data_IF_482805150035
#
_entry.id   IF_482805150035
#
_cell.length_a   1.000
_cell.length_b   1.000
_cell.length_c   1.000
_cell.angle_alpha   90.00
_cell.angle_beta   90.00
_cell.angle_gamma   90.00
#
_symmetry.space_group_name_H-M   'P 1'
#
loop_
_entity.id
_entity.type
_entity.pdbx_description
1 polymer ?
#
# COMPACT_ATOMS: atom_id res chain seq x y z
N UNK A 1 13.87 -11.10 -24.27
CA UNK A 1 13.33 -9.40 -23.94
C UNK A 1 13.34 -9.18 -22.40
N UNK A 2 13.63 -7.82 -22.52
CA UNK A 2 13.96 -7.43 -21.49
C UNK A 2 13.10 -6.05 -20.96
N UNK A 3 12.44 -5.68 -19.87
CA UNK A 3 11.68 -4.64 -19.41
C UNK A 3 12.80 -3.31 -19.23
N UNK A 4 12.01 -2.38 -20.60
CA UNK A 4 13.07 -1.27 -20.26
C UNK A 4 12.66 -0.03 -19.29
N UNK A 5 13.04 0.03 -18.21
CA UNK A 5 12.83 0.39 -16.87
C UNK A 5 12.40 2.08 -17.35
N UNK A 6 13.59 2.79 -17.88
CA UNK A 6 13.55 3.90 -18.42
C UNK A 6 12.22 4.62 -19.59
N UNK A 7 11.80 3.44 -20.45
CA UNK A 7 10.96 3.64 -21.25
C UNK A 7 9.78 3.65 -20.77
N UNK A 8 9.49 2.98 -20.00
CA UNK A 8 8.50 2.04 -19.28
C UNK A 8 7.94 3.81 -18.56
N UNK A 9 9.09 3.83 -17.55
CA UNK A 9 8.78 4.95 -16.56
C UNK A 9 8.46 6.57 -17.18
N UNK A 10 9.14 7.07 -18.79
CA UNK A 10 9.08 7.86 -18.74
C UNK A 10 7.69 7.71 -20.31
N UNK A 11 6.88 6.65 -20.67
CA UNK A 11 5.79 7.06 -21.17
C UNK A 11 5.31 6.62 -20.59
N UNK A 12 5.05 6.19 -18.81
CA UNK A 12 3.77 7.00 -17.99
C UNK A 12 3.83 7.82 -17.69
N UNK A 13 4.39 8.47 -17.33
CA UNK A 13 4.98 10.35 -17.21
C UNK A 13 4.56 10.84 -18.39
N UNK A 14 4.97 10.64 -19.42
CA UNK A 14 4.58 11.28 -20.49
C UNK A 14 2.80 11.13 -20.82
N UNK A 15 2.45 10.34 -20.61
CA UNK A 15 0.73 10.50 -20.51
C UNK A 15 0.30 10.96 -19.62
N UNK A 16 1.10 10.68 -18.38
CA UNK A 16 -0.34 11.35 -17.17
C UNK A 16 0.23 13.15 -17.56
N UNK A 17 1.34 13.58 -18.26
CA UNK A 17 1.22 15.12 -18.29
C UNK A 17 1.09 15.28 -19.79
N UNK A 18 1.20 14.92 -20.80
CA UNK A 18 0.55 15.48 -21.87
C UNK A 18 -0.27 14.97 -22.50
N UNK A 19 -1.09 14.25 -21.74
CA UNK A 19 -2.86 14.22 -22.09
C UNK A 19 -3.97 14.48 -20.87
N UNK A 20 -3.58 15.36 -20.40
CA UNK A 20 -3.83 15.86 -18.69
C UNK A 20 -5.32 16.43 -19.40
N UNK A 21 -5.61 17.04 -20.01
CA UNK A 21 -6.83 17.54 -20.73
C UNK A 21 -7.78 16.32 -21.08
N UNK A 22 -7.72 15.33 -21.57
CA UNK A 22 -8.23 14.41 -21.43
C UNK A 22 -8.23 13.53 -20.45
N UNK A 23 -7.55 13.41 -19.42
CA UNK A 23 -7.52 12.31 -18.60
C UNK A 23 -8.86 13.17 -17.68
N UNK A 24 -8.54 14.48 -17.50
CA UNK A 24 -9.46 15.45 -16.84
C UNK A 24 -10.98 15.50 -17.76
N UNK A 25 -11.46 15.23 -18.44
CA UNK A 25 -12.47 15.23 -19.17
C UNK A 25 -12.99 13.85 -18.47
N UNK A 26 -12.42 12.82 -18.98
CA UNK A 26 -12.80 11.26 -18.65
C UNK A 26 -13.31 10.78 -17.01
N UNK A 27 -12.12 12.18 -16.03
CA UNK A 27 -12.46 11.03 -14.93
C UNK A 27 -12.94 12.57 -13.71
N UNK A 28 -12.81 13.54 -14.30
CA UNK A 28 -13.46 14.51 -12.93
C UNK A 28 -14.80 14.24 -12.20
N UNK A 29 -15.50 13.80 -13.12
CA UNK A 29 -16.78 13.43 -12.57
C UNK A 29 -17.04 12.43 -11.22
N UNK A 30 -15.65 11.33 -11.94
CA UNK A 30 -15.43 10.06 -10.85
C UNK A 30 -14.64 10.85 -9.98
N UNK A 31 -13.63 11.48 -9.97
CA UNK A 31 -12.92 11.97 -8.85
C UNK A 31 -13.55 12.86 -8.48
N UNK A 32 -14.47 13.56 -8.30
CA UNK A 32 -15.43 14.47 -7.18
C UNK A 32 -15.86 13.34 -6.75
N UNK A 33 -16.63 12.82 -7.30
CA UNK A 33 -18.01 11.48 -6.87
C UNK A 33 -16.38 10.56 -5.32
N UNK A 34 -15.46 10.29 -5.95
CA UNK A 34 -14.56 9.81 -5.03
C UNK A 34 -14.05 10.62 -3.98
N UNK A 35 -14.36 11.95 -4.01
CA UNK A 35 -13.39 12.62 -2.85
C UNK A 35 -15.10 12.92 -1.97
N UNK A 36 -15.84 12.73 -2.42
CA UNK A 36 -17.38 12.77 -1.65
C UNK A 36 -17.55 11.57 -0.96
N UNK A 37 -17.44 10.84 -1.41
CA UNK A 37 -17.26 9.42 -0.58
C UNK A 37 -16.53 9.23 0.33
N UNK A 38 -14.69 9.72 -0.05
CA UNK A 38 -13.94 9.64 1.12
C UNK A 38 -14.38 10.49 2.36
N UNK A 39 -14.52 11.94 1.65
CA UNK A 39 -15.25 12.69 2.60
C UNK A 39 -16.42 12.11 3.96
N UNK A 40 -17.57 11.36 3.38
CA UNK A 40 -18.69 10.59 4.18
C UNK A 40 -18.23 9.36 4.81
N UNK A 41 -17.13 8.96 4.10
CA UNK A 41 -17.07 7.54 4.86
C UNK A 41 -15.88 8.27 5.92
N UNK A 42 -15.57 9.08 6.17
CA UNK A 42 -14.92 9.84 7.64
C UNK A 42 -16.20 10.19 8.45
N UNK A 43 -16.62 11.08 8.04
CA UNK A 43 -17.86 11.53 8.68
C UNK A 43 -18.76 10.29 9.73
N UNK A 44 -19.13 9.14 8.04
CA UNK A 44 -19.65 8.31 8.56
C UNK A 44 -19.18 7.60 10.01
N UNK A 45 -17.98 7.18 9.65
CA UNK A 45 -17.08 6.14 10.61
C UNK A 45 -16.85 7.30 12.36
N UNK A 46 -16.49 8.24 12.03
CA UNK A 46 -16.52 9.49 13.61
C UNK A 46 -18.22 9.56 13.68
N UNK A 47 -19.35 9.78 13.20
CA UNK A 47 -20.66 9.35 14.01
C UNK A 47 -20.79 8.43 14.88
N UNK A 48 -20.17 7.12 13.98
CA UNK A 48 -20.40 5.74 14.70
C UNK A 48 -19.36 6.03 15.96
N UNK A 49 -18.52 6.29 15.99
CA UNK A 49 -17.88 6.40 17.00
C UNK A 49 -18.29 7.66 18.08
N UNK A 50 -18.76 8.23 17.79
CA UNK A 50 -19.49 9.47 18.63
C UNK A 50 -20.75 9.07 18.96
N UNK A 51 -21.23 7.99 18.76
CA UNK A 51 -23.01 7.48 18.98
C UNK A 51 -23.97 8.43 17.87
N UNK A 52 -23.61 9.34 16.79
CA UNK A 52 -24.54 10.46 16.87
C UNK A 52 -23.59 10.89 15.61
N UNK A 53 -24.40 11.59 14.78
CA UNK A 53 -24.31 12.22 13.87
C UNK A 53 -23.65 13.20 13.44
N UNK A 54 -22.48 13.05 13.15
CA UNK A 54 -21.32 14.30 13.63
C UNK A 54 -21.38 14.94 11.71
N UNK A 55 -21.56 16.20 11.79
CA UNK A 55 -21.29 16.88 10.46
C UNK A 55 -20.23 18.24 10.54
N UNK A 56 -20.31 18.82 9.17
CA UNK A 56 -19.49 20.04 8.81
C UNK A 56 -19.77 21.00 10.02
N UNK A 57 -20.59 21.06 10.96
CA UNK A 57 -21.28 22.11 11.57
C UNK A 57 -20.38 21.82 12.63
N UNK A 58 -19.81 20.82 13.52
CA UNK A 58 -19.07 20.39 14.52
C UNK A 58 -17.73 20.20 14.42
N UNK A 59 -17.18 19.68 13.08
CA UNK A 59 -15.92 19.77 12.72
C UNK A 59 -15.45 20.49 11.32
N UNK A 60 -15.51 21.64 11.75
CA UNK A 60 -15.41 22.53 10.68
C UNK A 60 -14.25 22.66 9.64
N UNK A 61 -13.48 21.33 9.51
CA UNK A 61 -12.79 20.81 8.19
C UNK A 61 -12.50 19.28 8.22
N UNK A 62 -12.61 19.15 6.48
CA UNK A 62 -12.07 17.58 6.50
C UNK A 62 -11.14 17.29 7.33
N UNK A 63 -10.07 18.07 6.94
CA UNK A 63 -8.74 17.52 7.58
C UNK A 63 -8.62 17.50 9.29
N UNK A 64 -9.11 18.31 9.59
CA UNK A 64 -9.37 17.45 11.21
C UNK A 64 -10.71 16.80 11.54
N UNK A 65 -11.22 16.24 10.79
CA UNK A 65 -12.06 14.63 10.68
C UNK A 65 -11.61 13.78 10.63
N UNK A 66 -10.15 13.73 9.80
CA UNK A 66 -9.08 12.68 9.26
C UNK A 66 -8.74 12.66 10.05
N UNK A 67 -7.81 13.76 11.34
CA UNK A 67 -7.24 13.63 12.30
C UNK A 67 -7.64 13.36 13.41
N UNK A 68 -8.96 13.68 13.64
CA UNK A 68 -10.08 12.72 14.93
C UNK A 68 -10.18 11.52 14.54
N UNK A 69 -10.47 10.67 13.41
CA UNK A 69 -10.97 9.69 12.71
C UNK A 69 -9.27 8.95 13.13
N UNK A 70 -8.18 9.27 13.27
CA UNK A 70 -6.97 8.69 12.96
C UNK A 70 -6.51 8.12 14.64
N UNK A 71 -7.11 9.22 15.26
CA UNK A 71 -6.84 9.49 16.62
C UNK A 71 -7.93 8.16 17.17
N UNK A 72 -9.26 8.41 16.95
CA UNK A 72 -9.79 7.42 17.40
C UNK A 72 -10.47 6.01 16.81
N UNK A 73 -9.85 5.96 15.37
CA UNK A 73 -9.77 4.74 15.17
C UNK A 73 -10.02 3.52 16.01
N UNK A 74 -8.91 3.55 16.84
CA UNK A 74 -8.50 1.75 17.00
C UNK A 74 -9.97 1.83 18.34
N UNK A 75 -10.19 2.77 18.72
CA UNK A 75 -11.61 2.90 20.03
C UNK A 75 -12.48 1.92 19.14
N UNK A 76 -13.01 2.53 17.62
CA UNK A 76 -14.15 2.76 17.22
C UNK A 76 -14.01 0.97 16.55
N UNK A 77 -13.05 0.48 16.39
CA UNK A 77 -12.89 -0.89 15.63
C UNK A 77 -13.30 -1.88 16.94
N UNK A 78 -12.66 -1.35 17.87
CA UNK A 78 -12.88 -2.20 19.16
C UNK A 78 -14.10 -2.13 19.29
N UNK A 79 -14.73 -1.07 19.75
CA UNK A 79 -16.26 -1.19 20.82
C UNK A 79 -17.21 -1.29 19.37
N UNK A 80 -17.23 -0.78 17.93
CA UNK A 80 -18.14 -0.68 16.66
C UNK A 80 -17.49 -1.47 15.73
N UNK A 81 -16.88 -2.70 15.24
CA UNK A 81 -15.88 -3.46 14.29
C UNK A 81 -16.75 -3.39 13.42
N UNK A 82 -17.90 -4.15 13.53
CA UNK A 82 -19.15 -4.03 12.73
C UNK A 82 -19.74 -3.32 11.49
N UNK A 83 -20.13 -2.52 12.04
CA UNK A 83 -20.46 -1.26 11.51
C UNK A 83 -18.74 -0.31 10.88
N UNK A 84 -18.17 -0.37 11.53
CA UNK A 84 -16.57 0.20 10.91
C UNK A 84 -16.14 -1.09 10.08
N UNK A 85 -16.76 -1.98 9.90
CA UNK A 85 -16.23 -2.91 8.98
C UNK A 85 -17.25 -2.42 7.59
N UNK A 86 -18.51 -2.50 7.48
CA UNK A 86 -19.28 -2.14 6.79
C UNK A 86 -19.31 -0.83 6.21
N UNK A 87 -19.01 -0.09 6.63
CA UNK A 87 -18.84 1.67 6.24
C UNK A 87 -17.66 1.41 5.22
N UNK A 88 -16.46 1.05 5.85
CA UNK A 88 -15.32 0.51 4.90
C UNK A 88 -15.39 -0.55 3.30
N UNK A 89 -15.65 -1.18 3.75
CA UNK A 89 -16.52 -2.32 2.87
C UNK A 89 -17.37 -1.28 1.69
N UNK A 90 -18.38 -1.04 2.03
CA UNK A 90 -19.51 -0.21 1.26
C UNK A 90 -18.39 1.13 0.67
N UNK A 91 -17.55 1.61 1.42
CA UNK A 91 -16.57 2.93 0.68
C UNK A 91 -15.84 2.12 -0.23
N UNK A 92 -14.61 1.02 -0.10
CA UNK A 92 -14.08 0.28 -0.96
C UNK A 92 -14.88 0.23 -2.15
N UNK A 93 -15.77 -0.58 -1.89
CA UNK A 93 -17.04 -0.83 -3.04
C UNK A 93 -17.39 0.23 -4.26
N UNK A 94 -17.91 1.13 -3.82
CA UNK A 94 -18.00 2.59 -4.15
C UNK A 94 -16.78 3.16 -4.92
N UNK A 95 -15.85 3.33 -4.49
CA UNK A 95 -14.56 3.58 -4.59
C UNK A 95 -14.11 3.12 -5.87
N UNK A 96 -14.11 1.48 -6.35
CA UNK A 96 -13.80 0.46 -6.97
C UNK A 96 -14.12 0.74 -8.30
N UNK A 97 -15.17 0.35 -8.02
CA UNK A 97 -16.52 1.06 -8.70
C UNK A 97 -16.13 2.29 -9.57
N UNK A 98 -16.29 3.63 -9.19
CA UNK A 98 -16.19 5.05 -9.37
C UNK A 98 -13.99 4.77 -10.09
N UNK A 99 -13.28 4.39 -9.57
CA UNK A 99 -12.24 4.30 -10.44
C UNK A 99 -12.36 3.39 -11.87
N UNK A 100 -13.08 1.87 -11.36
CA UNK A 100 -13.03 1.31 -12.80
C UNK A 100 -13.44 2.39 -14.00
N UNK A 101 -14.68 3.29 -13.80
CA UNK A 101 -15.00 3.96 -14.81
C UNK A 101 -14.28 4.46 -15.63
N UNK A 102 -13.44 5.30 -14.79
CA UNK A 102 -12.28 6.20 -15.55
C UNK A 102 -10.83 5.62 -15.99
N UNK A 103 -10.58 4.52 -15.35
CA UNK A 103 -9.11 3.77 -15.23
C UNK A 103 -9.22 2.53 -16.81
N UNK A 104 -10.40 1.83 -16.76
CA UNK A 104 -10.57 1.15 -17.68
C UNK A 104 -10.49 1.87 -19.01
N UNK A 105 -10.90 3.22 -19.59
CA UNK A 105 -11.06 3.90 -20.13
C UNK A 105 -9.41 4.72 -20.89
N UNK A 106 -8.91 4.93 -19.57
CA UNK A 106 -7.79 5.44 -19.86
C UNK A 106 -6.29 4.43 -20.44
N UNK A 107 -6.73 3.26 -19.27
CA UNK A 107 -5.89 2.20 -19.97
C UNK A 107 -5.93 1.43 -21.12
N UNK A 108 -6.77 1.48 -21.48
CA UNK A 108 -7.31 1.21 -23.07
C UNK A 108 -7.03 1.85 -24.16
N UNK A 109 -6.96 3.52 -23.77
CA UNK A 109 -5.94 4.64 -24.04
C UNK A 109 -4.95 4.66 -24.51
N UNK A 110 -4.11 4.58 -23.46
CA UNK A 110 -2.64 4.42 -23.19
C UNK A 110 -1.69 2.64 -23.88
N UNK A 111 -2.83 1.69 -23.88
CA UNK A 111 -2.39 0.94 -24.55
C UNK A 111 -3.00 0.08 -25.91
N UNK A 112 -3.68 1.08 -26.29
CA UNK A 112 -4.66 0.21 -27.44
C UNK A 112 -4.73 1.84 -28.70
N UNK A 113 -4.49 2.98 -27.97
CA UNK A 113 -4.49 4.31 -28.85
C UNK A 113 -5.91 4.55 -28.83
N UNK A 114 -7.10 3.65 -28.33
CA UNK A 114 -8.35 3.73 -28.43
C UNK A 114 -9.01 5.29 -27.65
N UNK A 115 -8.99 6.29 -28.38
CA UNK A 115 -9.65 7.44 -27.84
C UNK A 115 -11.00 7.32 -27.07
N UNK A 116 -11.02 7.94 -25.95
CA UNK A 116 -12.27 7.68 -25.11
C UNK A 116 -13.26 8.39 -25.57
N UNK A 117 -14.71 8.26 -26.03
CA UNK A 117 -15.58 8.83 -26.12
C UNK A 117 -16.44 10.67 -25.69
N UNK A 118 -16.60 10.82 -26.71
CA UNK A 118 -16.51 12.61 -26.52
C UNK A 118 -17.67 12.97 -25.32
N UNK A 119 -17.50 13.39 -24.21
CA UNK A 119 -18.28 13.95 -22.88
C UNK A 119 -17.35 14.48 -21.92
N UNK A 120 -17.80 15.43 -20.98
CA UNK A 120 -17.67 16.19 -20.04
C UNK A 120 -18.25 14.69 -18.77
N UNK A 121 -20.33 14.61 -19.29
CA UNK A 121 -20.45 14.43 -17.71
C UNK A 121 -20.64 12.64 -18.25
N UNK A 122 -19.90 11.61 -18.06
CA UNK A 122 -19.64 10.20 -18.19
C UNK A 122 -18.91 9.39 -17.25
N UNK A 123 -19.94 8.52 -16.79
CA UNK A 123 -19.23 7.04 -15.90
C UNK A 123 -19.65 6.26 -16.36
N UNK A 124 -18.99 5.81 -17.70
CA UNK A 124 -19.09 4.20 -18.80
C UNK A 124 -18.69 3.40 -17.73
N UNK A 125 -20.47 2.43 -17.40
CA UNK A 125 -19.36 1.18 -16.69
C UNK A 125 -20.41 -0.02 -18.16
N UNK A 126 -19.92 -1.10 -18.52
CA UNK A 126 -19.78 -1.88 -18.95
C UNK A 126 -18.07 -3.16 -19.39
N UNK A 127 -18.60 -3.82 -20.03
CA UNK A 127 -17.47 -5.23 -19.85
C UNK A 127 -16.25 -4.54 -19.65
N UNK A 128 -15.55 -3.67 -20.14
CA UNK A 128 -14.09 -3.19 -19.70
C UNK A 128 -13.75 -2.71 -17.77
N UNK A 129 -14.99 -2.12 -17.69
CA UNK A 129 -14.99 -1.81 -16.26
C UNK A 129 -15.03 -3.01 -15.15
N UNK A 130 -15.75 -3.47 -15.33
CA UNK A 130 -16.22 -4.84 -15.05
C UNK A 130 -14.53 -6.26 -15.04
N UNK A 131 -14.34 -6.23 -15.84
CA UNK A 131 -12.90 -6.92 -16.04
C UNK A 131 -11.87 -6.29 -15.53
N UNK A 132 -11.78 -4.70 -15.40
CA UNK A 132 -11.43 -4.35 -14.61
C UNK A 132 -11.38 -4.47 -12.94
N UNK A 133 -12.46 -4.40 -12.62
CA UNK A 133 -13.15 -5.10 -11.32
C UNK A 133 -12.76 -5.84 -11.12
N UNK A 134 -13.53 -7.40 -11.81
CA UNK A 134 -13.41 -8.84 -11.12
C UNK A 134 -11.76 -9.15 -11.62
N UNK A 135 -11.06 -7.97 -12.40
CA UNK A 135 -9.34 -9.11 -11.93
C UNK A 135 -8.50 -8.05 -11.16
N UNK A 136 -9.31 -6.95 -10.63
CA UNK A 136 -8.65 -6.11 -9.26
C UNK A 136 -8.94 -6.76 -8.20
N UNK A 137 -10.43 -7.43 -7.98
CA UNK A 137 -10.94 -8.44 -7.03
C UNK A 137 -10.42 -9.36 -7.02
N UNK A 138 -10.07 -10.27 -8.13
CA UNK A 138 -9.28 -11.27 -8.08
C UNK A 138 -7.84 -11.17 -7.69
N UNK A 139 -7.30 -10.05 -7.95
CA UNK A 139 -5.33 -10.15 -7.54
C UNK A 139 -5.97 -9.59 -6.04
N UNK A 140 -6.34 -8.95 -5.49
CA UNK A 140 -6.40 -8.74 -4.12
C UNK A 140 -7.11 -9.88 -3.11
N UNK A 141 -8.27 -10.73 -3.39
CA UNK A 141 -8.39 -11.64 -2.86
C UNK A 141 -7.71 -13.33 -3.43
N UNK A 142 -6.88 -13.59 -3.97
CA UNK A 142 -5.94 -14.29 -4.61
C UNK A 142 -4.71 -14.31 -3.43
N UNK A 143 -4.15 -12.76 -3.23
CA UNK A 143 -3.53 -12.67 -2.38
C UNK A 143 -3.79 -12.60 -0.82
N UNK A 144 -5.23 -12.59 -0.47
CA UNK A 144 -5.54 -12.11 1.03
C UNK A 144 -5.99 -13.47 1.50
N UNK A 145 -6.58 -14.45 0.39
CA UNK A 145 -7.76 -15.83 0.99
C UNK A 145 -6.66 -17.01 0.93
N UNK A 146 -5.53 -16.59 -0.38
CA UNK A 146 -4.68 -18.24 -0.62
C UNK A 146 -3.13 -17.58 -0.17
N UNK A 147 -2.76 -16.49 0.14
CA UNK A 147 -1.38 -16.38 0.94
C UNK A 147 -1.58 -15.73 2.19
N UNK A 148 -2.43 -14.33 2.55
CA UNK A 148 -2.52 -14.31 4.03
C UNK A 148 -3.11 -14.88 5.12
N UNK A 149 -3.86 -15.62 4.47
CA UNK A 149 -5.11 -16.17 5.41
C UNK A 149 -4.32 -17.25 6.17
N UNK A 150 -3.56 -18.01 5.31
CA UNK A 150 -3.09 -19.14 5.64
C UNK A 150 -1.90 -18.73 6.45
N UNK A 151 -0.88 -17.68 6.12
CA UNK A 151 0.10 -17.35 6.72
C UNK A 151 -0.57 -16.75 7.79
N UNK A 152 -1.36 -15.87 8.49
CA UNK A 152 -1.99 -15.51 9.71
C UNK A 152 -2.53 -16.71 10.38
N UNK A 153 -3.19 -17.93 9.95
CA UNK A 153 -3.73 -18.50 10.91
C UNK A 153 -2.88 -19.91 11.24
N UNK A 154 -1.96 -20.17 10.42
CA UNK A 154 -0.61 -20.94 10.59
C UNK A 154 0.37 -19.57 11.33
N UNK A 155 0.85 -18.54 11.70
CA UNK A 155 1.36 -17.92 12.68
C UNK A 155 0.56 -17.44 14.16
N UNK A 156 -0.72 -17.50 13.68
CA UNK A 156 -1.74 -17.28 14.98
C UNK A 156 -1.14 -18.80 16.19
N UNK A 157 -1.49 -20.03 15.17
CA UNK A 157 -1.22 -21.51 15.95
C UNK A 157 0.21 -21.39 16.40
N UNK A 158 1.11 -21.10 15.81
CA UNK A 158 2.08 -21.02 16.15
C UNK A 158 2.38 -20.23 17.28
N UNK A 159 2.63 -18.92 17.21
CA UNK A 159 2.30 -18.25 18.27
C UNK A 159 1.36 -18.49 19.27
N UNK A 160 0.65 -19.33 19.36
CA UNK A 160 -0.04 -19.52 20.77
C UNK A 160 0.31 -21.17 21.42
N UNK A 161 0.82 -21.70 20.28
CA UNK A 161 1.92 -22.91 21.10
C UNK A 161 3.13 -22.59 21.55
N UNK A 162 3.77 -21.35 21.23
CA UNK A 162 5.46 -20.58 22.09
C UNK A 162 5.03 -20.33 22.58
N UNK A 163 4.11 -19.16 22.60
CA UNK A 163 3.32 -18.25 24.12
C UNK A 163 2.96 -19.42 25.25
N UNK A 164 2.26 -20.37 24.62
CA UNK A 164 2.12 -21.85 25.60
C UNK A 164 2.63 -22.48 26.40
N UNK A 165 4.37 -22.56 25.62
CA UNK A 165 5.16 -23.59 25.96
C UNK A 165 5.90 -22.64 26.76
N UNK A 166 6.46 -21.23 26.65
CA UNK A 166 6.86 -19.71 27.21
C UNK A 166 6.42 -19.74 28.46
N UNK A 167 5.13 -19.88 28.41
CA UNK A 167 4.63 -19.46 29.98
C UNK A 167 3.72 -20.93 30.86
N UNK A 168 4.81 -22.06 30.23
CA UNK A 168 5.40 -23.53 31.83
C UNK A 168 5.91 -23.22 32.75
N UNK A 169 5.05 -23.60 34.02
CA UNK A 169 5.97 -23.26 35.12
C UNK A 169 6.94 -24.31 35.36
N UNK A 170 8.20 -23.99 35.17
CA UNK A 170 9.33 -25.09 36.09
C UNK A 170 9.44 -25.02 37.85
N UNK A 171 10.18 -26.13 37.86
CA UNK A 171 10.63 -26.26 39.20
C UNK A 171 12.46 -25.84 38.99
N UNK A 172 13.25 -24.63 39.60
CA UNK A 172 14.55 -24.41 39.58
C UNK A 172 14.73 -24.08 40.92
N UNK A 173 15.74 -25.01 40.86
CA UNK A 173 16.31 -25.07 42.25
C UNK A 173 17.57 -24.23 42.37
N UNK A 174 18.29 -23.02 42.87
CA UNK A 174 19.08 -21.99 42.84
C UNK A 174 20.53 -22.69 43.84
N UNK A 175 19.85 -23.04 44.38
CA UNK A 175 21.44 -24.02 45.02
C UNK A 175 21.40 -25.51 44.93
N UNK A 176 22.35 -25.72 44.17
CA UNK A 176 22.72 -27.04 43.83
C UNK A 176 22.75 -28.25 45.18
N UNK A 177 22.95 -27.58 46.04
CA UNK A 177 23.20 -28.29 47.35
C UNK A 177 21.94 -28.49 47.99
N UNK A 178 20.91 -28.27 47.93
CA UNK A 178 19.92 -27.78 49.13
C UNK A 178 18.36 -27.66 47.85
N UNK A 179 17.55 -29.40 48.58
CA UNK A 179 16.70 -29.67 47.90
C UNK A 179 15.47 -28.30 48.20
N UNK A 180 15.37 -27.61 49.55
CA UNK A 180 14.20 -26.87 50.64
C UNK A 180 13.80 -25.78 49.71
N UNK A 181 15.13 -25.25 48.84
CA UNK A 181 14.85 -23.80 47.54
C UNK A 181 14.01 -24.10 46.87
N UNK A 182 13.52 -24.64 46.77
CA UNK A 182 11.93 -24.88 44.85
C UNK A 182 11.83 -23.52 45.26
N UNK A 183 11.97 -22.63 43.52
CA UNK A 183 11.56 -21.95 43.13
C UNK A 183 11.04 -21.75 42.20
N UNK A 184 9.53 -21.76 41.46
CA UNK A 184 9.06 -21.76 40.49
C UNK A 184 9.03 -20.99 39.58
N UNK A 185 9.74 -20.83 38.57
CA UNK A 185 10.33 -20.15 37.56
C UNK A 185 9.60 -20.38 36.12
N UNK A 186 9.49 -19.71 35.29
CA UNK A 186 8.79 -19.81 33.71
C UNK A 186 10.05 -20.22 32.93
N UNK A 187 8.95 -21.44 32.00
CA UNK A 187 10.45 -21.99 31.12
C UNK A 187 11.49 -21.11 30.55
N UNK A 188 10.45 -19.58 30.14
CA UNK A 188 11.38 -18.21 29.41
C UNK A 188 12.71 -18.25 30.49
N UNK A 189 12.33 -17.83 31.90
CA UNK A 189 13.10 -17.31 32.66
C UNK A 189 14.53 -18.73 33.32
N UNK A 190 14.08 -20.14 32.86
CA UNK A 190 14.92 -20.78 33.17
C UNK A 190 15.95 -21.19 32.07
N UNK A 191 15.42 -20.45 31.08
CA UNK A 191 16.59 -21.16 29.79
C UNK A 191 17.69 -19.74 29.71
N UNK A 192 17.08 -18.59 30.62
CA UNK A 192 17.80 -17.10 30.42
C UNK A 192 18.88 -17.86 31.81
N UNK A 193 18.51 -18.43 32.49
CA UNK A 193 19.50 -18.61 33.72
C UNK A 193 20.71 -19.73 32.88
N UNK A 194 19.99 -20.56 32.07
CA UNK A 194 21.23 -21.48 31.94
C UNK A 194 22.04 -20.97 30.03
N UNK A 195 21.72 -19.75 30.13
CA UNK A 195 22.72 -18.79 29.00
C UNK A 195 21.91 -19.52 27.56
N UNK A 196 20.71 -19.59 27.81
CA UNK A 196 20.29 -20.40 26.40
C UNK A 196 19.19 -19.36 26.17
N UNK A 197 18.87 -18.70 26.12
CA UNK A 197 18.68 -17.21 25.43
C UNK A 197 18.22 -17.16 24.03
N UNK A 198 19.41 -17.45 23.28
CA UNK A 198 19.65 -17.95 21.37
C UNK A 198 18.67 -18.72 21.56
N UNK A 199 17.90 -19.40 21.86
CA UNK A 199 16.90 -20.33 21.48
C UNK A 199 15.89 -19.17 21.71
N UNK A 200 15.11 -18.67 22.28
CA UNK A 200 13.76 -18.19 22.25
C UNK A 200 14.45 -16.83 20.92
N UNK A 201 15.61 -16.18 21.44
CA UNK A 201 16.21 -14.92 20.60
C UNK A 201 16.04 -15.05 18.99
N UNK A 202 16.38 -16.57 18.61
CA UNK A 202 16.78 -16.71 17.11
C UNK A 202 16.20 -17.98 16.83
N UNK A 203 16.56 -19.08 17.43
CA UNK A 203 16.27 -20.28 16.83
C UNK A 203 14.55 -20.79 16.49
N UNK A 204 13.77 -20.45 17.68
CA UNK A 204 12.31 -20.08 17.30
C UNK A 204 11.88 -19.37 16.70
N UNK A 205 12.08 -18.04 16.93
CA UNK A 205 11.80 -17.06 15.33
C UNK A 205 12.02 -17.86 14.28
N UNK A 206 13.18 -18.44 14.01
CA UNK A 206 13.70 -19.05 12.47
C UNK A 206 12.65 -20.36 12.04
N UNK A 207 12.83 -20.73 13.08
CA UNK A 207 12.28 -22.24 12.85
C UNK A 207 10.68 -22.13 13.05
N UNK A 208 9.75 -21.03 13.16
CA UNK A 208 8.61 -20.81 13.51
C UNK A 208 7.73 -19.72 11.68
N UNK A 209 9.34 -19.23 11.60
CA UNK A 209 9.88 -18.57 9.80
C UNK A 209 9.89 -19.33 8.64
N UNK A 210 10.11 -20.48 9.09
CA UNK A 210 11.35 -21.45 8.27
C UNK A 210 9.71 -22.11 7.03
N UNK A 211 9.01 -22.36 7.60
CA UNK A 211 7.94 -22.51 6.57
C UNK A 211 7.68 -21.53 5.60
N UNK A 212 7.64 -20.38 5.59
CA UNK A 212 7.30 -19.14 4.85
C UNK A 212 8.53 -19.19 4.02
N UNK A 213 9.58 -18.80 4.39
CA UNK A 213 10.92 -18.81 3.57
C UNK A 213 11.49 -19.84 2.71
N UNK A 214 10.96 -21.06 3.44
CA UNK A 214 10.72 -22.37 2.59
C UNK A 214 10.36 -22.24 1.39
N UNK A 215 8.91 -22.38 1.38
CA UNK A 215 7.82 -21.60 0.09
C UNK A 215 8.68 -20.19 -0.60
N UNK A 216 9.11 -19.39 -0.04
CA UNK A 216 9.57 -18.04 -0.73
C UNK A 216 10.64 -18.21 -1.65
N UNK A 217 11.55 -19.18 -0.91
CA UNK A 217 12.49 -20.03 -1.90
C UNK A 217 12.33 -21.06 -2.38
N UNK A 218 11.55 -21.88 -2.97
CA UNK A 218 10.86 -22.67 -3.42
C UNK A 218 10.06 -21.97 -4.78
N UNK A 219 9.25 -21.42 -4.21
CA UNK A 219 8.84 -20.37 -5.46
C UNK A 219 9.81 -19.76 -6.31
N UNK A 220 10.70 -18.99 -5.74
CA UNK A 220 11.84 -18.59 -6.31
C UNK A 220 12.72 -19.29 -6.85
N UNK A 221 13.07 -20.26 -7.03
CA UNK A 221 13.95 -21.45 -7.35
C UNK A 221 13.19 -22.05 -8.82
N UNK A 222 11.08 -21.97 -8.25
CA UNK A 222 10.92 -22.34 -9.98
C UNK A 222 10.32 -21.75 -11.08
N UNK A 223 10.76 -20.33 -10.47
CA UNK A 223 10.54 -18.89 -11.04
C UNK A 223 11.40 -18.52 -11.97
N UNK A 224 13.23 -19.01 -11.74
CA UNK A 224 14.37 -18.87 -12.18
C UNK A 224 14.39 -20.02 -13.04
N UNK A 225 14.02 -21.20 -13.43
CA UNK A 225 14.01 -21.79 -14.37
C UNK A 225 14.54 -21.71 -15.40
N UNK A 226 15.03 -22.26 -16.34
CA UNK A 226 15.57 -22.45 -17.80
C UNK A 226 14.40 -22.23 -18.81
N UNK A 227 13.30 -22.59 -18.18
CA UNK A 227 12.01 -22.77 -19.60
C UNK A 227 11.62 -21.35 -19.00
N UNK A 228 11.63 -20.11 -18.11
CA UNK A 228 11.47 -19.17 -17.85
C UNK A 228 12.47 -17.64 -18.56
N UNK A 229 13.19 -18.28 -18.70
CA UNK A 229 14.68 -17.40 -19.23
C UNK A 229 14.70 -17.96 -20.88
N UNK A 230 14.00 -17.39 -21.28
CA UNK A 230 14.10 -17.27 -23.21
C UNK A 230 15.62 -17.42 -23.68
N UNK A 231 16.91 -17.08 -23.15
CA UNK A 231 18.06 -16.39 -23.44
C UNK A 231 18.93 -17.56 -22.56
N UNK A 232 18.62 -18.18 -21.54
CA UNK A 232 19.71 -19.31 -20.83
C UNK A 232 20.29 -20.03 -21.88
N UNK A 233 21.67 -19.90 -22.10
CA UNK A 233 22.82 -20.67 -22.68
C UNK A 233 23.50 -21.96 -21.23
N UNK A 234 23.82 -22.66 -21.91
CA UNK A 234 24.12 -23.96 -21.28
C UNK A 234 23.27 -24.93 -20.39
N UNK A 235 23.95 -26.13 -20.18
CA UNK A 235 23.45 -27.09 -19.48
C UNK A 235 22.67 -26.30 -18.11
N UNK A 236 21.15 -27.04 -17.36
CA UNK A 236 21.22 -26.47 -16.87
C UNK A 236 21.48 -27.14 -15.56
N UNK A 237 22.12 -26.08 -14.61
CA UNK A 237 23.03 -26.97 -13.13
C UNK A 237 21.89 -26.54 -12.00
N UNK A 238 20.90 -27.13 -11.83
CA UNK A 238 19.85 -27.42 -10.83
C UNK A 238 20.54 -27.10 -9.29
N UNK A 239 21.41 -27.47 -9.13
CA UNK A 239 22.37 -27.06 -7.56
C UNK A 239 22.56 -25.79 -7.28
N UNK A 240 23.85 -25.20 -8.48
CA UNK A 240 23.76 -24.14 -8.32
C UNK A 240 22.82 -22.73 -8.11
N UNK A 241 21.44 -23.35 -8.94
CA UNK A 241 20.48 -22.86 -8.80
C UNK A 241 19.78 -22.20 -8.02
N UNK A 242 19.84 -23.67 -6.94
CA UNK A 242 19.42 -23.89 -5.55
C UNK A 242 20.01 -23.06 -4.48
N UNK A 243 21.70 -23.54 -4.87
CA UNK A 243 22.16 -22.67 -3.67
C UNK A 243 22.25 -20.89 -4.01
N UNK A 244 22.02 -20.94 -5.72
CA UNK A 244 22.13 -19.26 -5.47
C UNK A 244 20.53 -18.24 -5.08
N UNK A 245 19.55 -18.78 -5.36
CA UNK A 245 18.30 -18.92 -5.16
C UNK A 245 18.22 -18.54 -3.49
N UNK A 246 18.68 -19.86 -2.89
CA UNK A 246 18.90 -19.81 -1.34
C UNK A 246 19.65 -18.36 -0.56
N UNK A 247 20.40 -18.27 -1.25
CA UNK A 247 21.37 -17.01 -1.05
C UNK A 247 20.93 -15.97 -0.96
N UNK A 248 20.03 -15.81 -2.17
CA UNK A 248 19.51 -14.64 -2.92
C UNK A 248 18.82 -14.10 -1.60
N UNK A 249 17.51 -15.18 -1.50
CA UNK A 249 16.91 -15.40 -0.34
C UNK A 249 16.73 -14.84 0.83
N UNK A 250 17.95 -15.70 1.73
CA UNK A 250 18.64 -15.59 2.58
C UNK A 250 18.92 -13.76 2.77
N UNK A 251 19.51 -13.25 1.80
CA UNK A 251 20.35 -11.85 1.98
C UNK A 251 18.98 -10.56 1.79
N UNK A 252 18.23 -11.36 1.27
CA UNK A 252 16.77 -10.67 1.06
C UNK A 252 15.87 -10.51 2.85
N UNK A 253 15.62 -11.73 2.96
CA UNK A 253 15.32 -12.24 4.56
C UNK A 253 16.08 -10.95 5.35
N UNK A 254 17.57 -11.13 5.30
CA UNK A 254 18.30 -10.47 6.33
C UNK A 254 17.64 -9.50 6.17
N UNK A 255 18.31 -8.35 5.15
CA UNK A 255 17.49 -6.84 4.86
C UNK A 255 16.19 -6.88 5.05
N UNK A 256 15.03 -7.31 4.75
CA UNK A 256 13.90 -6.97 5.03
C UNK A 256 13.58 -7.07 6.69
N UNK A 257 13.96 -8.00 7.24
CA UNK A 257 13.96 -7.98 8.87
C UNK A 257 14.60 -7.25 9.28
N UNK A 258 15.75 -6.16 8.81
CA UNK A 258 16.13 -5.06 9.32
C UNK A 258 15.54 -3.32 9.27
N UNK A 259 14.88 -3.57 8.08
CA UNK A 259 14.20 -2.60 7.25
C UNK A 259 12.60 -2.48 8.28
N UNK A 260 12.00 -3.53 8.53
CA UNK A 260 10.59 -4.09 8.73
C UNK A 260 10.49 -4.04 10.55
N UNK A 261 11.46 -4.03 11.29
CA UNK A 261 11.84 -3.75 12.49
C UNK A 261 11.63 -3.15 13.25
N UNK A 262 11.77 -1.66 12.99
CA UNK A 262 10.87 -0.57 13.80
C UNK A 262 9.23 -0.38 13.04
N UNK A 263 8.79 -0.45 11.87
CA UNK A 263 7.47 0.13 12.07
C UNK A 263 6.65 -1.66 12.24
N UNK A 264 7.21 -2.83 12.53
CA UNK A 264 6.53 -3.95 13.04
C UNK A 264 6.28 -3.84 14.59
N UNK A 265 7.55 -2.90 15.58
CA UNK A 265 7.65 -2.79 17.02
C UNK A 265 6.64 -1.23 17.26
N UNK A 266 7.08 -0.84 15.91
CA UNK A 266 5.25 0.67 16.45
C UNK A 266 4.49 0.35 16.13
N UNK A 267 3.67 -0.81 15.20
CA UNK A 267 2.21 -1.71 15.24
C UNK A 267 2.06 -1.95 16.32
N UNK A 268 3.02 -3.09 17.08
CA UNK A 268 3.12 -3.74 18.21
C UNK A 268 2.38 -3.07 19.65
N UNK A 269 3.73 -1.79 19.63
CA UNK A 269 3.14 -0.75 21.02
C UNK A 269 1.57 0.26 20.66
N UNK A 270 1.28 -0.28 19.35
CA UNK A 270 -0.07 0.57 19.17
C UNK A 270 -1.40 -0.18 19.37
N UNK A 271 -0.93 -1.53 18.94
CA UNK A 271 -1.99 -2.44 19.39
C UNK A 271 -2.01 -2.91 20.95
N UNK A 272 -0.72 -2.78 21.50
CA UNK A 272 -1.24 -3.25 22.94
C UNK A 272 -1.75 -1.82 23.94
N UNK A 273 -1.28 -0.16 23.64
CA UNK A 273 -1.97 0.51 23.92
C UNK A 273 -3.88 0.45 23.56
N UNK A 274 -3.70 -0.44 22.87
CA UNK A 274 -5.46 -0.42 22.08
C UNK A 274 -6.41 -1.15 23.02
N UNK A 275 -5.87 -2.13 23.79
CA UNK A 275 -6.50 -3.07 24.41
C UNK A 275 -7.00 -4.21 23.74
N UNK A 276 -6.84 -4.25 22.18
CA UNK A 276 -7.17 -5.64 21.62
C UNK A 276 -6.35 -6.81 21.62
N UNK A 277 -5.27 -6.77 22.07
CA UNK A 277 -3.99 -7.46 21.61
C UNK A 277 -4.09 -8.70 22.97
N UNK A 278 -5.15 -8.92 23.69
CA UNK A 278 -5.16 -9.36 25.02
C UNK A 278 -4.48 -11.10 24.85
N UNK A 279 -4.36 -11.22 24.14
CA UNK A 279 -3.58 -12.85 23.06
C UNK A 279 -2.27 -12.61 22.67
N UNK A 280 -2.11 -11.56 22.16
CA UNK A 280 -0.89 -11.88 22.02
C UNK A 280 0.39 -10.67 22.29
N UNK A 281 0.06 -10.32 23.79
CA UNK A 281 1.15 -9.41 24.61
C UNK A 281 2.00 -10.55 25.08
N UNK A 282 2.18 -11.91 24.93
CA UNK A 282 2.99 -12.52 25.53
C UNK A 282 4.03 -12.98 24.49
N UNK A 283 3.50 -12.79 23.43
CA UNK A 283 4.35 -13.18 22.09
C UNK A 283 6.00 -12.64 21.70
N UNK A 284 7.22 -13.43 21.55
CA UNK A 284 8.38 -13.01 21.83
C UNK A 284 8.46 -12.13 20.39
N UNK A 285 8.52 -10.69 20.75
CA UNK A 285 8.51 -9.57 19.36
C UNK A 285 9.39 -10.61 18.17
N UNK A 286 10.50 -11.10 18.44
CA UNK A 286 11.37 -11.40 17.67
C UNK A 286 10.68 -12.51 16.50
N UNK A 287 9.66 -13.49 16.76
CA UNK A 287 8.85 -14.67 16.71
C UNK A 287 8.03 -14.01 15.18
N UNK A 288 8.03 -12.45 16.09
CA UNK A 288 6.45 -11.97 15.18
C UNK A 288 6.83 -11.48 14.31
N UNK A 289 8.55 -10.60 14.03
CA UNK A 289 9.25 -10.04 13.40
C UNK A 289 9.43 -11.05 11.93
N UNK A 290 9.97 -12.14 12.35
CA UNK A 290 10.49 -13.07 11.42
C UNK A 290 9.33 -13.71 10.29
N UNK A 291 8.22 -13.88 11.40
CA UNK A 291 6.89 -14.48 10.43
C UNK A 291 6.69 -13.30 9.59
N UNK A 292 6.11 -11.85 9.96
CA UNK A 292 6.07 -10.94 9.47
C UNK A 292 6.52 -10.34 8.08
N UNK A 293 8.27 -10.78 8.39
CA UNK A 293 9.41 -10.37 7.40
C UNK A 293 8.95 -11.65 5.93
N UNK A 294 8.93 -12.91 6.50
CA UNK A 294 8.63 -13.59 5.51
C UNK A 294 7.10 -13.78 5.15
N UNK A 295 6.18 -13.39 5.60
CA UNK A 295 4.69 -13.06 5.00
C UNK A 295 4.92 -12.06 3.87
N UNK A 296 5.73 -10.78 4.39
CA UNK A 296 5.60 -9.78 3.32
C UNK A 296 6.41 -10.07 1.85
N UNK A 297 7.22 -10.90 2.29
CA UNK A 297 8.17 -11.12 0.85
C UNK A 297 7.38 -12.19 -0.11
N UNK A 298 6.50 -13.01 0.22
CA UNK A 298 5.61 -13.91 -0.58
C UNK A 298 4.69 -13.25 -1.23
N UNK A 299 4.30 -12.30 -0.11
CA UNK A 299 2.83 -11.28 -0.37
C UNK A 299 3.57 -10.54 -1.43
N UNK A 300 4.59 -10.13 -1.24
CA UNK A 300 5.47 -9.05 -2.72
C UNK A 300 5.65 -9.57 -3.89
N UNK A 301 6.06 -10.82 -3.88
CA UNK A 301 6.20 -11.54 -4.52
C UNK A 301 5.07 -11.84 -5.75
N UNK A 302 3.83 -12.03 -4.62
CA UNK A 302 2.47 -12.44 -5.31
C UNK A 302 1.63 -11.20 -6.29
N UNK A 303 1.75 -10.09 -5.25
CA UNK A 303 1.57 -8.53 -5.95
C UNK A 303 2.45 -8.14 -6.77
N UNK A 304 3.79 -8.44 -7.31
CA UNK A 304 4.69 -8.23 -8.33
C UNK A 304 3.79 -8.88 -9.66
N UNK A 305 3.75 -10.24 -10.06
CA UNK A 305 3.19 -11.41 -10.66
C UNK A 305 1.47 -10.96 -10.97
N UNK A 306 0.99 -10.31 -10.30
CA UNK A 306 -0.28 -9.51 -10.38
C UNK A 306 -0.57 -8.03 -10.70
N UNK A 307 0.36 -7.59 -10.42
CA UNK A 307 0.40 -6.23 -10.39
C UNK A 307 -0.42 -5.78 -11.91
N UNK A 308 0.59 -6.18 -13.03
CA UNK A 308 -0.30 -6.09 -14.79
C UNK A 308 -1.94 -6.61 -14.73
N UNK A 309 -2.05 -7.37 -14.25
CA UNK A 309 -3.58 -8.14 -14.25
C UNK A 309 -4.51 -7.05 -14.98
N UNK A 310 -4.70 -6.00 -13.62
CA UNK A 310 -6.12 -5.13 -13.94
C UNK A 310 -5.99 -4.45 -15.31
N UNK A 311 -4.52 -4.37 -16.19
CA UNK A 311 -4.04 -3.53 -17.30
C UNK A 311 -4.08 -4.35 -18.80
N UNK A 312 -3.71 -5.54 -18.45
CA UNK A 312 -3.87 -6.53 -19.13
C UNK A 312 -5.05 -6.95 -19.92
N UNK A 313 -6.35 -7.51 -18.81
CA UNK A 313 -7.44 -7.89 -18.93
C UNK A 313 -8.15 -6.63 -19.64
N UNK A 314 -8.11 -5.76 -19.28
CA UNK A 314 -8.69 -4.40 -20.03
C UNK A 314 -8.68 -4.74 -21.26
N UNK A 315 -7.37 -4.12 -21.51
CA UNK A 315 -6.84 -4.76 -23.22
C UNK A 315 -7.21 -5.52 -23.81
N UNK A 316 -6.90 -6.67 -23.88
CA UNK A 316 -7.48 -8.04 -24.08
C UNK A 316 -8.56 -8.65 -24.27
N UNK A 317 -9.30 -7.80 -23.17
CA UNK A 317 -10.74 -7.93 -23.12
C UNK A 317 -11.02 -9.17 -22.53
N UNK A 318 -10.12 -9.76 -21.98
CA UNK A 318 -9.70 -11.42 -21.53
C UNK A 318 -9.56 -11.47 -20.20
N UNK A 319 -10.01 -12.31 -19.23
CA UNK A 319 -9.46 -12.21 -17.73
C UNK A 319 -8.65 -13.89 -17.58
N UNK A 320 -7.90 -13.88 -18.66
CA UNK A 320 -6.60 -14.55 -19.26
C UNK A 320 -5.43 -14.33 -18.30
N UNK A 321 -4.88 -14.86 -17.41
CA UNK A 321 -3.83 -14.95 -16.49
C UNK A 321 -2.06 -14.96 -17.47
N UNK A 322 -2.37 -15.36 -18.96
CA UNK A 322 -1.56 -15.47 -19.80
C UNK A 322 -0.26 -14.20 -20.17
N UNK A 323 -0.75 -13.10 -20.24
CA UNK A 323 -0.02 -12.53 -20.59
C UNK A 323 0.82 -11.50 -18.97
N UNK A 324 -0.46 -11.62 -18.19
CA UNK A 324 0.56 -10.84 -17.16
C UNK A 324 1.85 -11.39 -15.95
N UNK A 325 1.68 -13.20 -16.36
CA UNK A 325 2.32 -13.85 -15.88
C UNK A 325 3.64 -13.76 -16.58
N UNK A 326 3.50 -13.85 -18.33
CA UNK A 326 4.98 -14.06 -19.00
C UNK A 326 5.52 -12.63 -18.74
N UNK A 327 4.70 -11.49 -18.47
CA UNK A 327 5.60 -10.48 -18.79
C UNK A 327 6.73 -10.17 -17.41
N UNK A 328 6.06 -10.96 -16.26
CA UNK A 328 6.84 -11.01 -15.02
C UNK A 328 7.75 -12.04 -14.70
N UNK A 329 7.99 -13.00 -15.85
CA UNK A 329 8.72 -13.87 -15.92
C UNK A 329 10.36 -13.90 -15.81
N UNK A 330 11.52 -14.65 -15.37
CA UNK A 330 12.72 -14.19 -15.51
C UNK A 330 12.90 -13.36 -14.78
N UNK A 331 14.04 -12.39 -14.91
CA UNK A 331 14.87 -10.84 -14.59
C UNK A 331 13.36 -9.92 -14.33
N UNK A 332 12.50 -9.90 -15.31
CA UNK A 332 11.57 -9.01 -15.21
C UNK A 332 10.80 -8.78 -13.65
N UNK A 333 10.58 -9.90 -13.10
CA UNK A 333 10.43 -9.57 -11.43
C UNK A 333 10.73 -8.34 -10.90
N UNK A 334 11.71 -9.03 -11.01
CA UNK A 334 13.27 -7.75 -10.23
C UNK A 334 12.88 -6.31 -10.89
N UNK A 335 12.85 -6.14 -12.61
CA UNK A 335 12.39 -5.13 -12.73
C UNK A 335 11.57 -4.13 -12.59
N UNK A 336 10.32 -5.26 -12.49
CA UNK A 336 8.87 -4.22 -12.24
C UNK A 336 9.01 -3.53 -10.65
N UNK A 337 9.45 -4.25 -9.22
CA UNK A 337 9.68 -3.22 -8.35
C UNK A 337 10.26 -2.16 -8.46
N UNK A 338 11.32 -2.21 -9.05
CA UNK A 338 12.29 -1.01 -9.62
C UNK A 338 11.47 0.24 -10.67
N UNK A 339 10.80 -0.22 -11.62
CA UNK A 339 9.78 0.45 -11.97
C UNK A 339 8.67 0.98 -11.14
N UNK A 340 8.15 0.59 -10.41
CA UNK A 340 6.94 0.70 -8.94
C UNK A 340 8.03 1.89 -8.00
N UNK A 341 9.25 1.39 -7.62
CA UNK A 341 9.70 2.45 -7.04
C UNK A 341 10.13 3.67 -7.33
N UNK A 342 10.41 3.56 -8.65
CA UNK A 342 11.01 4.83 -9.24
C UNK A 342 9.93 5.83 -9.72
N UNK A 343 8.61 5.04 -9.79
CA UNK A 343 7.24 5.80 -10.21
C UNK A 343 7.00 6.50 -8.48
N UNK A 344 6.86 5.99 -7.61
CA UNK A 344 6.76 6.39 -6.34
C UNK A 344 7.70 6.93 -5.56
N UNK A 345 8.83 7.03 -6.59
CA UNK A 345 9.97 7.76 -5.60
C UNK A 345 9.48 9.16 -6.36
N UNK A 346 9.66 9.30 -7.61
CA UNK A 346 9.53 10.41 -8.73
C UNK A 346 7.71 11.28 -7.88
N UNK A 347 6.70 10.21 -7.58
CA UNK A 347 5.57 10.92 -7.01
C UNK A 347 5.95 11.43 -5.81
N UNK A 348 6.40 10.95 -4.77
CA UNK A 348 6.84 10.85 -3.82
C UNK A 348 7.53 12.95 -3.57
N UNK A 349 8.65 12.25 -4.36
CA UNK A 349 10.04 13.75 -4.64
C UNK A 349 9.02 14.67 -4.74
N UNK A 350 8.15 14.75 -6.15
CA UNK A 350 7.08 16.09 -6.56
C UNK A 350 5.88 16.03 -5.67
N UNK A 351 5.20 14.74 -4.64
CA UNK A 351 4.17 15.81 -3.76
C UNK A 351 5.34 16.54 -2.71
N UNK A 352 6.57 16.40 -2.29
CA UNK A 352 7.32 17.10 -1.67
C UNK A 352 7.61 18.55 -2.06
N UNK A 353 7.80 19.09 -3.96
CA UNK A 353 8.04 19.93 -4.04
C UNK A 353 6.74 20.77 -4.34
N UNK A 354 5.87 19.93 -4.61
CA UNK A 354 4.22 20.76 -4.59
C UNK A 354 3.84 21.13 -3.11
N UNK A 355 4.05 20.02 -2.43
CA UNK A 355 3.02 20.81 -0.86
C UNK A 355 4.41 21.71 -0.11
N UNK A 356 5.41 21.20 -0.33
CA UNK A 356 6.51 22.38 0.53
C UNK A 356 7.10 23.79 -0.15
N UNK A 357 6.91 23.61 -1.26
CA UNK A 357 7.54 24.73 -2.01
C UNK A 357 6.65 25.18 -2.45
N UNK A 358 5.58 25.04 -3.33
CA UNK A 358 4.99 25.73 -3.88
C UNK A 358 3.64 26.23 -2.96
N UNK A 359 3.14 25.14 -2.07
CA UNK A 359 1.88 25.01 -1.55
C UNK A 359 1.60 25.76 -0.45
N UNK A 360 3.25 25.60 0.64
CA UNK A 360 3.22 25.67 2.20
C UNK A 360 4.13 26.85 2.06
N UNK A 361 4.80 27.49 1.04
CA UNK A 361 5.25 28.61 1.21
C UNK A 361 5.79 29.60 0.37
N UNK A 362 5.58 29.55 -0.93
CA UNK A 362 5.51 30.51 -2.22
C UNK A 362 4.13 31.04 -2.65
N UNK A 363 3.06 30.06 -2.48
CA UNK A 363 1.34 30.80 -2.72
C UNK A 363 1.27 31.73 -1.87
N UNK A 364 1.52 31.28 -0.06
CA UNK A 364 1.01 32.05 0.69
C UNK A 364 1.75 33.38 0.88
N UNK A 365 3.01 33.33 0.49
CA UNK A 365 3.38 34.40 0.30
C UNK A 365 3.41 34.91 -0.50
N UNK A 366 2.89 34.90 -1.79
CA UNK A 366 2.34 35.81 -3.00
C UNK A 366 0.87 36.41 -2.51
N UNK A 367 -0.04 35.30 -1.75
CA UNK A 367 -1.25 36.00 -0.90
C UNK A 367 -1.46 36.86 -0.25
N UNK A 368 -0.05 36.78 1.09
CA UNK A 368 0.20 37.70 1.66
C UNK A 368 0.47 38.58 1.47
N UNK A 369 1.53 38.60 0.32
CA UNK A 369 1.99 40.06 -0.32
C UNK A 369 0.77 40.65 -1.00
N UNK A 370 -0.01 40.15 -1.68
CA UNK A 370 -1.28 40.64 -2.30
C UNK A 370 -2.23 41.37 -1.41
N UNK A 371 -2.44 40.61 -0.09
CA UNK A 371 -3.00 40.79 0.79
C UNK A 371 -2.73 42.28 1.64
N UNK A 372 -1.38 42.34 1.86
CA UNK A 372 -0.46 43.55 2.41
C UNK A 372 -0.89 44.39 1.86
N UNK A 373 -0.54 44.51 -0.09
CA UNK A 373 -0.90 45.27 -0.74
C UNK A 373 -2.06 45.98 -1.12
N UNK A 374 -3.08 45.44 -1.29
CA UNK A 374 -4.74 45.94 -0.93
C UNK A 374 -4.53 46.74 0.53
N UNK A 375 -4.44 45.86 1.85
CA UNK A 375 -4.27 46.92 3.17
C UNK A 375 -3.75 47.96 3.10
N UNK A 376 -2.78 48.20 2.03
CA UNK A 376 -1.91 49.28 2.13
C UNK A 376 -2.38 50.44 1.25
N UNK A 377 -2.89 50.20 0.32
CA UNK A 377 -3.48 50.54 -0.80
C UNK A 377 -4.64 51.08 -0.34
N UNK A 378 -5.74 50.35 0.21
CA UNK A 378 -6.85 50.55 0.95
C UNK A 378 -6.55 51.93 1.91
N UNK A 379 -5.83 51.74 2.75
CA UNK A 379 -5.56 52.91 4.18
C UNK A 379 -5.33 54.01 3.39
N UNK A 380 -4.52 54.17 2.25
CA UNK A 380 -3.95 55.68 1.61
C UNK A 380 -5.15 56.10 1.08
N UNK A 381 -6.28 55.46 0.57
CA UNK A 381 -7.42 56.00 -0.43
C UNK A 381 -8.57 56.28 0.39
N UNK A 382 -8.72 55.53 1.69
CA UNK A 382 -10.16 56.12 2.68
C UNK A 382 -9.49 56.04 4.20
N UNK A 383 -8.81 57.10 4.00
CA UNK A 383 -8.19 57.95 5.41
C UNK A 383 -7.58 57.07 6.16
N UNK A 384 -6.82 56.18 6.28
CA UNK A 384 -6.38 55.47 7.20
C UNK A 384 -7.03 54.39 7.47
N UNK A 385 -7.88 53.88 7.09
CA UNK A 385 -9.27 52.63 7.56
C UNK A 385 -8.49 51.55 6.76
N UNK A 386 -8.61 50.36 7.43
CA UNK A 386 -8.11 48.76 6.63
C UNK A 386 -9.15 48.41 6.30
N UNK A 387 -8.42 47.04 5.09
CA UNK A 387 -9.60 46.65 4.52
C UNK A 387 -9.31 45.09 4.98
N UNK A 388 -9.23 44.71 6.43
CA UNK A 388 -9.50 43.91 7.13
C UNK A 388 -10.57 42.69 6.72
N UNK A 389 -11.55 43.01 6.37
CA UNK A 389 -12.70 42.42 5.21
C UNK A 389 -12.52 41.72 4.43
N UNK A 390 -11.05 41.80 3.41
CA UNK A 390 -10.80 40.82 2.31
C UNK A 390 -9.86 39.97 2.45
N UNK A 391 -9.60 39.97 3.67
CA UNK A 391 -8.98 38.75 4.49
C UNK A 391 -9.71 37.50 4.29
N UNK A 392 -10.91 37.06 5.02
CA UNK A 392 -11.50 36.04 3.79
C UNK A 392 -11.61 35.62 2.49
N UNK A 393 -11.28 36.66 1.62
CA UNK A 393 -11.72 36.54 0.36
C UNK A 393 -10.27 35.74 -0.33
N UNK A 394 -8.86 36.55 0.87
CA UNK A 394 -7.83 35.70 0.07
C UNK A 394 -7.55 34.40 0.63
N UNK A 395 -8.21 34.00 2.00
CA UNK A 395 -8.25 32.73 2.51
C UNK A 395 -9.60 31.41 1.62
N UNK A 396 -9.99 32.43 1.14
CA UNK A 396 -11.22 31.49 0.06
C UNK A 396 -10.28 31.09 -1.10
N UNK A 397 -9.90 32.24 -1.81
CA UNK A 397 -8.80 31.63 -3.14
C UNK A 397 -7.91 30.97 -2.56
N UNK A 398 -7.34 31.02 -1.57
CA UNK A 398 -6.45 29.65 -1.03
C UNK A 398 -6.64 28.61 -1.28
N UNK A 399 -7.25 28.41 -0.71
CA UNK A 399 -7.97 27.30 -0.40
C UNK A 399 -9.19 26.73 -1.89
N UNK A 400 -9.26 27.57 -2.49
CA UNK A 400 -9.89 27.25 -4.15
C UNK A 400 -8.47 26.65 -4.92
N UNK A 401 -7.45 27.42 -4.63
CA UNK A 401 -5.95 26.52 -5.36
C UNK A 401 -5.23 25.52 -4.66
N UNK A 402 -5.33 25.40 -3.51
CA UNK A 402 -5.24 24.14 -3.08
C UNK A 402 -6.45 22.74 -3.46
N UNK A 403 -7.53 23.31 -3.34
CA UNK A 403 -8.67 21.70 -3.95
C UNK A 403 -7.88 21.83 -5.46
N UNK A 404 -7.83 22.96 -6.64
CA UNK A 404 -7.73 22.41 -7.80
C UNK A 404 -6.39 21.69 -7.59
N UNK A 405 -5.18 22.39 -7.26
CA UNK A 405 -3.74 21.33 -7.26
C UNK A 405 -3.57 20.20 -6.83
N UNK A 406 -4.56 20.00 -5.51
CA UNK A 406 -5.09 18.47 -4.84
C UNK A 406 -5.80 17.49 -5.94
N UNK A 407 -6.46 18.01 -6.62
CA UNK A 407 -7.81 17.41 -8.04
C UNK A 407 -6.56 17.49 -9.48
N UNK A 408 -5.86 18.37 -9.95
CA UNK A 408 -4.81 18.30 -10.75
C UNK A 408 -4.12 16.94 -10.59
N UNK A 409 -3.54 16.76 -9.10
CA UNK A 409 -2.31 16.00 -9.07
C UNK A 409 -2.83 14.64 -8.93
N UNK A 410 -4.44 14.14 -8.33
CA UNK A 410 -5.31 13.09 -8.29
C UNK A 410 -5.28 12.76 -10.12
N UNK A 411 -5.45 13.86 -10.92
CA UNK A 411 -5.46 13.39 -12.57
C UNK A 411 -4.16 13.06 -13.07
N UNK A 412 -3.41 13.90 -12.40
CA UNK A 412 -2.26 13.69 -12.94
C UNK A 412 -1.82 11.86 -12.77
N UNK A 413 -1.70 11.71 -11.57
CA UNK A 413 -1.27 10.54 -10.60
C UNK A 413 -2.29 9.23 -11.15
N UNK A 414 -3.80 9.64 -11.89
CA UNK A 414 -4.45 8.07 -12.31
C UNK A 414 -3.91 8.22 -13.71
N UNK A 415 -3.65 9.33 -14.22
CA UNK A 415 -2.92 8.95 -15.81
C UNK A 415 -1.99 8.26 -15.70
N UNK A 416 -0.43 8.52 -14.92
CA UNK A 416 0.30 8.22 -14.84
C UNK A 416 0.66 6.48 -14.61
N UNK A 417 -0.47 6.18 -13.71
CA UNK A 417 -1.40 4.63 -13.55
C UNK A 417 -1.43 3.65 -14.28
N UNK A 418 -2.55 4.55 -15.74
CA UNK A 418 -3.01 4.21 -16.94
C UNK A 418 -1.89 4.16 -18.04
N UNK A 419 -1.17 5.14 -17.61
CA UNK A 419 0.05 5.02 -19.16
C UNK A 419 0.77 4.05 -18.73
N UNK A 420 1.19 3.56 -16.76
CA UNK A 420 1.98 2.35 -16.95
C UNK A 420 1.14 1.31 -17.20
N UNK A 421 0.26 0.64 -16.65
CA UNK A 421 -0.72 -0.37 -17.20
C UNK A 421 -1.52 -0.48 -18.84
N UNK A 422 -0.99 0.26 -19.66
CA UNK A 422 -1.15 0.65 -20.91
C UNK A 422 0.58 0.56 -21.74
N UNK A 423 1.59 0.65 -21.30
CA UNK A 423 2.89 0.00 -21.52
C UNK A 423 2.87 -1.22 -21.00
N UNK A 424 2.70 -1.63 -19.94
CA UNK A 424 2.84 -3.23 -19.66
C UNK A 424 2.04 -3.83 -20.31
N UNK A 425 0.63 -3.21 -20.88
CA UNK A 425 0.24 -4.00 -21.96
C UNK A 425 0.97 -4.63 -22.97
N UNK A 426 1.57 -3.07 -24.20
CA UNK A 426 1.92 -3.44 -25.15
C UNK A 426 3.19 -4.70 -25.05
N UNK A 427 4.39 -4.24 -23.92
CA UNK A 427 5.23 -5.09 -23.53
C UNK A 427 4.92 -6.76 -23.62
N UNK A 428 3.68 -6.93 -22.90
CA UNK A 428 3.51 -8.32 -22.87
C UNK A 428 2.73 -9.24 -24.21
N UNK A 429 1.87 -8.19 -25.07
CA UNK A 429 1.86 -8.53 -26.45
C UNK A 429 3.26 -8.75 -27.41
N UNK A 430 4.24 -7.77 -27.52
CA UNK A 430 5.64 -8.13 -27.73
C UNK A 430 6.16 -9.42 -27.50
N UNK A 431 6.14 -9.85 -26.31
CA UNK A 431 6.28 -11.07 -25.81
C UNK A 431 5.50 -12.38 -26.44
N UNK A 432 4.09 -12.31 -27.34
CA UNK A 432 3.57 -12.92 -27.87
C UNK A 432 3.45 -13.35 -29.33
N UNK A 433 4.34 -12.01 -29.51
CA UNK A 433 4.56 -12.41 -31.05
C UNK A 433 5.74 -12.84 -31.85
N UNK A 434 6.49 -13.35 -30.79
CA UNK A 434 8.14 -13.62 -30.52
C UNK A 434 8.00 -15.00 -30.49
N UNK A 435 7.19 -16.04 -30.42
CA UNK A 435 6.62 -17.32 -31.00
C UNK A 435 6.00 -17.44 -32.52
#
# INVERSE_FOLDING_TARGET
>A
MQLRILSILGEALNFGGRRMATIMRVSWLAVVLLLIVDMASVYASLSVIAGRVITFAEVGSFLSAQKLLARYAAQGWGAHGGHMAAIAGVSLLVQVILISTFMAPLIRWAGLGERPGPGSVRLPFGPDQLRFLISSLFSALFVGVIILLPIMTTSFFTLKYIVAAMSQTMASFPDADSLHTIKLITAEEGLVQRGAEWVFGFAVPLAAAAPFVLLTWLVTFFHFSPRNRPNATGKPNWVLRAVATFGVVAVIFGAAVVLLRAPVMQVLKSASAAGGAADLTGAPVNVILFIVTAGFLLVTYINLRLYPYPGIAVCRRSLGLGGTLRLSRGWNIVRMPIILLAVAGFFFILQIIINSLFLSTLIPQVINLLYQAVLVSTKLVNSGVGADWVLPLFIWIWNGIKILANVFWAFFSYGVIAGLYGRLYRDSESIEGVN
#
